data_IF_580882691194
#
_entry.id   IF_580882691194
#
_cell.length_a   1.000
_cell.length_b   1.000
_cell.length_c   1.000
_cell.angle_alpha   90.00
_cell.angle_beta   90.00
_cell.angle_gamma   90.00
#
_symmetry.space_group_name_H-M   'P 1'
#
loop_
_entity.id
_entity.type
_entity.pdbx_description
1 polymer ?
#
# COMPACT_ATOMS: atom_id res chain seq x y z
N UNK A 1 39.74 -2.26 -1.11
CA UNK A 1 40.08 -2.89 0.01
C UNK A 1 39.49 -3.74 0.19
N UNK A 2 40.69 -4.98 1.30
CA UNK A 2 39.86 -6.25 1.73
C UNK A 2 39.02 -5.92 3.02
N UNK A 3 37.65 -6.38 2.75
CA UNK A 3 36.88 -6.36 4.43
C UNK A 3 37.41 -7.56 5.09
N UNK A 4 37.79 -7.27 6.54
CA UNK A 4 38.26 -8.21 7.20
C UNK A 4 36.95 -8.39 7.91
N UNK A 5 37.89 -9.91 8.52
CA UNK A 5 35.99 -10.28 9.90
C UNK A 5 36.58 -9.27 11.08
N UNK A 6 35.15 -8.95 11.55
CA UNK A 6 35.17 -8.28 12.89
C UNK A 6 34.64 -8.84 13.97
N UNK A 7 34.91 -8.98 15.20
CA UNK A 7 34.07 -9.34 16.17
C UNK A 7 32.76 -8.43 16.64
N UNK A 8 31.80 -9.00 17.45
CA UNK A 8 30.29 -8.02 17.54
C UNK A 8 31.52 -7.05 18.50
N UNK A 9 32.12 -6.86 19.33
CA UNK A 9 32.90 -6.03 20.21
C UNK A 9 33.84 -4.61 19.23
N UNK A 10 34.72 -5.35 18.21
CA UNK A 10 35.17 -4.69 17.19
C UNK A 10 34.37 -4.19 16.20
N UNK A 11 33.02 -4.83 16.10
CA UNK A 11 32.04 -3.81 15.32
C UNK A 11 31.47 -2.77 15.99
N UNK A 12 30.94 -3.00 17.29
CA UNK A 12 31.08 -1.89 17.80
C UNK A 12 31.82 -0.49 18.66
N UNK A 13 32.89 -1.11 18.52
CA UNK A 13 33.98 -0.03 18.59
C UNK A 13 34.59 1.26 17.31
N UNK A 14 34.00 -0.08 16.26
CA UNK A 14 34.14 0.55 15.12
C UNK A 14 32.93 1.78 14.78
N UNK A 15 31.76 1.63 15.30
CA UNK A 15 30.80 2.23 15.03
C UNK A 15 30.94 3.70 16.23
N UNK A 16 31.48 3.29 17.74
CA UNK A 16 31.82 4.62 18.73
C UNK A 16 33.05 5.51 17.66
N UNK A 17 34.03 4.86 17.66
CA UNK A 17 35.43 5.45 16.31
C UNK A 17 34.43 6.42 15.14
N UNK A 18 33.37 6.04 14.63
CA UNK A 18 32.89 7.09 13.96
C UNK A 18 31.70 8.06 14.41
N UNK A 19 31.83 8.12 15.41
CA UNK A 19 31.48 9.16 16.58
C UNK A 19 29.58 8.81 16.36
N UNK A 20 29.26 7.66 16.10
CA UNK A 20 27.90 6.86 16.29
C UNK A 20 27.70 7.36 18.18
N UNK A 21 26.45 7.49 18.92
CA UNK A 21 26.31 7.39 20.37
C UNK A 21 25.76 5.86 20.17
N UNK A 22 26.23 5.32 21.23
CA UNK A 22 26.03 4.57 21.79
C UNK A 22 25.31 4.05 23.50
N UNK A 23 24.12 3.91 23.68
CA UNK A 23 24.10 4.56 25.00
C UNK A 23 24.14 2.77 25.71
N UNK A 24 23.89 1.67 25.17
CA UNK A 24 24.26 0.65 25.99
C UNK A 24 24.97 -0.56 24.88
N UNK A 25 26.23 -0.44 25.57
CA UNK A 25 26.80 -1.46 24.75
C UNK A 25 27.06 -3.02 24.21
N UNK A 26 25.88 -3.46 25.80
CA UNK A 26 25.34 -4.77 26.04
C UNK A 26 24.20 -5.04 24.96
N UNK A 27 23.37 -4.40 24.69
CA UNK A 27 22.14 -4.01 24.21
C UNK A 27 22.11 -4.38 22.76
N UNK A 28 23.06 -2.82 22.15
CA UNK A 28 23.57 -2.86 21.21
C UNK A 28 24.35 -4.44 20.48
N UNK A 29 25.56 -5.03 21.10
CA UNK A 29 26.07 -6.03 20.73
C UNK A 29 24.50 -7.39 20.83
N UNK A 30 23.48 -7.16 21.74
CA UNK A 30 22.56 -8.26 21.36
C UNK A 30 21.95 -8.13 20.18
N UNK A 31 21.81 -6.90 19.77
CA UNK A 31 20.98 -6.40 18.34
C UNK A 31 22.15 -6.91 17.42
N UNK A 32 22.79 -6.37 17.66
CA UNK A 32 24.28 -7.06 15.84
C UNK A 32 24.05 -8.86 16.08
N UNK A 33 24.11 -9.27 17.06
CA UNK A 33 23.88 -10.90 17.25
C UNK A 33 22.72 -11.49 16.55
N UNK A 34 21.70 -10.60 16.46
CA UNK A 34 20.80 -11.01 16.09
C UNK A 34 20.27 -10.18 14.20
N UNK A 35 21.00 -9.19 13.92
CA UNK A 35 20.98 -8.56 12.77
C UNK A 35 22.43 -8.45 12.26
N UNK A 36 22.55 -9.13 10.65
CA UNK A 36 23.93 -8.95 10.11
C UNK A 36 24.15 -7.12 10.35
N UNK A 37 25.61 -6.95 10.78
CA UNK A 37 25.62 -5.32 10.63
C UNK A 37 25.47 -4.72 9.07
N UNK A 38 25.95 -5.66 8.26
CA UNK A 38 25.97 -5.01 6.81
C UNK A 38 24.42 -4.82 6.75
N UNK A 39 23.49 -5.36 7.06
CA UNK A 39 21.90 -5.09 6.86
C UNK A 39 21.74 -3.79 7.29
N UNK A 40 22.13 -3.66 9.02
CA UNK A 40 21.07 -2.53 9.91
C UNK A 40 22.54 -1.36 9.63
N UNK A 41 23.63 -1.51 9.20
CA UNK A 41 24.26 -0.54 9.48
C UNK A 41 24.66 0.36 8.22
N UNK A 42 24.71 -0.22 7.07
CA UNK A 42 25.33 -0.34 5.82
C UNK A 42 23.77 -0.18 4.78
N UNK A 43 22.66 -0.52 5.05
CA UNK A 43 21.55 -0.33 5.10
C UNK A 43 21.05 0.75 5.49
N UNK A 44 21.29 1.70 6.32
CA UNK A 44 20.19 2.17 6.95
C UNK A 44 21.34 3.55 7.63
N UNK A 45 22.43 3.72 7.59
CA UNK A 45 22.98 4.86 7.78
C UNK A 45 23.12 5.88 6.88
N UNK A 46 22.28 6.31 5.60
CA UNK A 46 22.82 7.15 4.91
C UNK A 46 22.02 8.13 5.37
N UNK A 47 21.13 8.55 5.72
CA UNK A 47 20.65 10.20 6.39
C UNK A 47 20.99 10.27 8.04
N UNK A 48 22.06 9.56 8.60
CA UNK A 48 22.50 9.81 9.23
C UNK A 48 23.96 9.77 9.33
N UNK A 49 24.73 10.02 8.24
CA UNK A 49 26.43 10.24 7.91
C UNK A 49 26.38 11.92 7.43
N UNK A 50 27.32 11.94 7.99
CA UNK A 50 27.92 13.53 7.69
C UNK A 50 28.61 13.36 6.30
N UNK A 51 27.92 13.97 5.38
CA UNK A 51 28.76 13.83 3.91
C UNK A 51 29.85 14.88 3.81
N UNK A 52 30.35 16.22 3.91
CA UNK A 52 31.21 16.39 4.28
C UNK A 52 32.45 15.82 5.25
N UNK A 53 32.30 15.48 6.41
CA UNK A 53 33.06 14.94 7.12
C UNK A 53 33.13 13.46 6.58
N UNK A 54 32.57 12.52 6.38
CA UNK A 54 32.73 11.48 5.50
C UNK A 54 33.94 11.67 4.60
N UNK A 55 33.85 12.20 3.67
CA UNK A 55 34.22 12.53 2.45
C UNK A 55 35.89 13.24 2.71
N UNK A 56 36.14 13.98 3.88
CA UNK A 56 36.99 14.40 4.24
C UNK A 56 37.98 13.39 4.99
N UNK A 57 37.73 12.46 5.61
CA UNK A 57 37.92 11.21 6.30
C UNK A 57 38.27 10.29 5.58
N UNK A 58 37.64 9.77 4.51
CA UNK A 58 37.53 8.82 3.88
C UNK A 58 36.76 7.47 4.45
N UNK A 59 36.41 7.36 5.36
CA UNK A 59 35.03 6.61 6.25
C UNK A 59 34.34 7.59 6.49
N UNK A 60 33.14 6.55 7.22
CA UNK A 60 31.72 6.91 7.50
C UNK A 60 31.75 7.89 8.46
N UNK A 61 31.24 8.77 8.60
CA UNK A 61 31.19 9.54 9.85
C UNK A 61 30.37 10.35 9.86
N UNK A 62 29.38 9.52 11.33
CA UNK A 62 28.17 9.83 11.58
C UNK A 62 27.55 11.41 12.17
N UNK A 63 26.53 11.83 11.72
CA UNK A 63 26.07 13.29 12.13
C UNK A 63 26.40 13.67 13.91
N UNK A 64 26.41 14.70 14.28
CA UNK A 64 26.67 14.64 16.03
C UNK A 64 25.33 14.25 16.03
N UNK A 65 25.26 13.97 17.34
CA UNK A 65 24.18 13.53 18.28
C UNK A 65 23.31 12.23 17.70
N UNK A 66 23.81 11.94 16.49
CA UNK A 66 23.14 10.28 15.97
C UNK A 66 23.18 9.54 17.02
N UNK A 67 22.21 8.53 17.66
CA UNK A 67 22.48 7.36 17.96
C UNK A 67 22.34 6.22 17.13
N UNK A 68 22.59 5.11 17.73
CA UNK A 68 22.76 3.83 17.19
C UNK A 68 20.93 3.72 16.98
N UNK A 69 20.07 3.60 18.03
CA UNK A 69 18.95 3.75 18.00
C UNK A 69 17.91 3.97 17.17
N UNK A 70 18.51 5.36 16.21
CA UNK A 70 17.93 5.88 15.08
C UNK A 70 18.04 4.78 14.15
N UNK A 71 19.18 4.75 13.84
CA UNK A 71 19.60 3.65 12.64
C UNK A 71 18.37 2.31 13.37
N UNK A 72 18.26 1.76 13.98
CA UNK A 72 17.55 0.63 14.29
C UNK A 72 16.15 0.57 14.50
N UNK A 73 15.86 1.77 14.54
CA UNK A 73 14.02 2.59 14.31
C UNK A 73 14.32 2.57 12.62
N UNK A 74 14.58 2.74 11.93
CA UNK A 74 14.61 2.86 10.63
C UNK A 74 14.56 2.17 9.67
N UNK A 75 15.01 0.83 10.49
CA UNK A 75 15.67 -0.68 10.05
C UNK A 75 14.21 -1.66 10.58
N UNK A 76 13.37 -1.09 11.58
CA UNK A 76 12.27 -1.70 12.19
C UNK A 76 10.74 -1.63 11.44
N UNK A 77 11.09 0.01 10.98
CA UNK A 77 9.96 0.52 10.33
C UNK A 77 9.95 0.01 9.10
N UNK A 78 11.13 -0.32 7.98
CA UNK A 78 11.51 -0.74 7.13
C UNK A 78 10.39 -2.31 6.66
N UNK A 79 11.44 -2.98 8.41
CA UNK A 79 10.47 -4.22 8.44
C UNK A 79 9.17 -4.42 8.78
N UNK A 80 8.64 -3.87 9.22
CA UNK A 80 7.12 -4.14 9.55
C UNK A 80 6.66 -3.00 8.40
N UNK A 81 6.84 -2.42 7.60
CA UNK A 81 6.41 -1.99 5.98
C UNK A 81 6.57 -3.18 5.56
N UNK A 82 7.35 -4.07 4.78
CA UNK A 82 7.81 -5.73 3.96
C UNK A 82 6.77 -6.10 4.53
N UNK A 83 6.70 -6.34 6.19
CA UNK A 83 5.55 -7.55 6.47
C UNK A 83 4.26 -7.22 6.11
N UNK A 84 3.45 -5.90 6.27
CA UNK A 84 2.51 -5.49 5.99
C UNK A 84 2.16 -5.43 3.99
N UNK A 85 3.12 -5.13 3.76
CA UNK A 85 3.21 -5.07 2.23
C UNK A 85 3.14 -6.47 1.79
N UNK A 86 3.79 -7.34 2.42
CA UNK A 86 3.80 -9.25 1.56
C UNK A 86 2.73 -9.29 1.63
N UNK A 87 2.31 -9.47 3.15
CA UNK A 87 0.86 -9.72 3.90
C UNK A 87 -0.45 -9.44 2.21
N UNK A 88 -0.05 -8.62 2.15
CA UNK A 88 -1.28 -7.40 1.08
C UNK A 88 -0.63 -8.13 -0.71
N UNK A 89 0.65 -8.35 -0.47
CA UNK A 89 0.80 -8.75 -2.11
C UNK A 89 0.51 -10.27 -2.35
N UNK A 90 0.23 -11.27 -1.02
CA UNK A 90 0.35 -12.62 -0.82
C UNK A 90 -1.42 -12.33 -1.27
N UNK A 91 -2.64 -11.69 -0.94
CA UNK A 91 -3.77 -11.57 -1.58
C UNK A 91 -3.98 -11.37 -2.57
N UNK A 92 -3.06 -10.40 -3.44
CA UNK A 92 -2.99 -10.17 -5.07
C UNK A 92 -2.63 -11.55 -5.57
N UNK A 93 -1.39 -12.00 -5.59
CA UNK A 93 -1.02 -13.24 -5.89
C UNK A 93 -1.62 -14.14 -6.17
N UNK A 94 -2.99 -14.19 -4.51
CA UNK A 94 -4.03 -15.60 -5.17
C UNK A 94 -5.45 -15.46 -6.00
N UNK A 95 -5.31 -13.58 -5.44
CA UNK A 95 -6.37 -13.38 -6.97
C UNK A 95 -6.25 -13.81 -8.56
N UNK A 96 -4.84 -13.13 -8.75
CA UNK A 96 -4.46 -13.28 -9.72
C UNK A 96 -4.31 -14.36 -10.54
N UNK A 97 -3.98 -15.54 -9.46
CA UNK A 97 -3.99 -17.16 -10.09
C UNK A 97 -4.73 -17.51 -10.36
N UNK A 98 -6.23 -17.51 -9.52
CA UNK A 98 -7.17 -17.60 -9.14
C UNK A 98 -7.70 -17.43 -10.54
N UNK A 99 -8.11 -15.96 -10.87
CA UNK A 99 -8.30 -15.24 -12.27
C UNK A 99 -7.87 -16.13 -13.79
N UNK A 100 -6.38 -15.94 -13.66
CA UNK A 100 -5.61 -16.84 -14.48
C UNK A 100 -6.39 -18.41 -15.06
N UNK A 101 -5.92 -18.93 -13.90
CA UNK A 101 -6.59 -20.34 -13.82
C UNK A 101 -7.56 -20.51 -14.62
N UNK A 102 -9.14 -19.73 -13.73
CA UNK A 102 -10.26 -19.72 -14.21
C UNK A 102 -10.29 -19.55 -15.62
N UNK A 103 -9.76 -18.28 -16.33
CA UNK A 103 -10.01 -17.92 -17.67
C UNK A 103 -9.08 -18.80 -18.51
N UNK A 104 -8.13 -19.34 -18.03
CA UNK A 104 -7.26 -20.02 -18.91
C UNK A 104 -8.11 -21.69 -19.43
N UNK A 105 -8.54 -21.97 -18.32
CA UNK A 105 -8.77 -23.29 -18.54
C UNK A 105 -10.71 -23.48 -18.67
N UNK A 106 -11.38 -22.52 -18.71
CA UNK A 106 -12.50 -21.99 -18.90
C UNK A 106 -12.66 -22.28 -20.69
N UNK A 107 -11.76 -21.36 -20.79
CA UNK A 107 -11.15 -21.62 -22.69
C UNK A 107 -10.65 -22.81 -23.12
N UNK A 108 -9.25 -23.02 -22.54
CA UNK A 108 -8.45 -24.21 -22.98
C UNK A 108 -9.00 -25.64 -22.16
N UNK A 109 -10.04 -25.82 -22.67
CA UNK A 109 -10.48 -27.30 -22.11
C UNK A 109 -9.78 -28.56 -22.29
N UNK A 110 -8.64 -28.88 -22.92
CA UNK A 110 -7.78 -29.98 -22.78
C UNK A 110 -7.18 -29.81 -21.38
N UNK A 111 -6.56 -31.28 -21.28
CA UNK A 111 -6.08 -31.74 -20.28
C UNK A 111 -4.48 -31.60 -20.33
N UNK A 112 -3.97 -30.58 -18.87
CA UNK A 112 -2.72 -30.23 -19.58
C UNK A 112 -2.91 -28.88 -20.43
N UNK A 113 -4.03 -28.55 -20.30
CA UNK A 113 -3.85 -27.41 -21.32
C UNK A 113 -2.37 -26.06 -21.12
N UNK A 114 -2.01 -26.19 -20.13
CA UNK A 114 -0.71 -25.34 -19.84
C UNK A 114 0.17 -25.75 -20.45
N UNK A 115 0.51 -27.13 -20.53
CA UNK A 115 1.51 -27.65 -21.27
C UNK A 115 1.24 -28.00 -22.77
N UNK A 116 -0.11 -27.46 -23.45
CA UNK A 116 0.22 -27.32 -24.69
C UNK A 116 0.73 -26.20 -25.68
N UNK A 117 1.78 -25.73 -25.70
CA UNK A 117 2.16 -24.30 -26.47
C UNK A 117 0.96 -24.04 -27.72
N UNK A 118 0.32 -24.89 -28.16
CA UNK A 118 -0.89 -24.02 -29.25
C UNK A 118 -1.81 -23.61 -28.38
N UNK A 119 -1.93 -23.73 -27.09
CA UNK A 119 -2.90 -22.86 -26.49
C UNK A 119 -2.23 -21.08 -25.64
N UNK A 120 -1.11 -21.01 -26.04
CA UNK A 120 -0.49 -19.89 -25.50
C UNK A 120 -0.67 -18.77 -26.89
N UNK A 121 -0.12 -17.05 -26.97
CA UNK A 121 -0.27 -16.74 -28.22
C UNK A 121 0.90 -17.17 -28.99
N UNK A 122 0.68 -17.55 -30.64
CA UNK A 122 1.55 -17.45 -31.29
C UNK A 122 2.75 -16.54 -31.65
N UNK A 123 2.52 -15.09 -31.59
CA UNK A 123 3.84 -14.20 -31.47
C UNK A 123 4.61 -14.02 -29.99
N UNK A 124 4.53 -15.11 -28.98
CA UNK A 124 5.10 -15.07 -27.71
C UNK A 124 5.21 -16.60 -27.60
N UNK A 125 5.56 -17.21 -28.28
CA UNK A 125 5.95 -18.99 -28.23
C UNK A 125 7.47 -18.92 -27.80
N UNK A 126 8.18 -17.90 -27.45
CA UNK A 126 9.29 -17.65 -26.49
C UNK A 126 8.92 -18.13 -25.48
N UNK A 127 8.37 -16.93 -24.73
CA UNK A 127 7.72 -16.84 -23.65
C UNK A 127 7.09 -18.02 -23.32
N UNK A 128 6.27 -18.26 -23.76
CA UNK A 128 5.30 -19.80 -23.78
C UNK A 128 6.16 -21.24 -23.46
N UNK A 129 7.12 -20.92 -24.31
CA UNK A 129 7.86 -21.98 -24.04
C UNK A 129 8.80 -22.30 -22.46
N UNK A 130 9.32 -20.89 -22.12
CA UNK A 130 9.83 -20.41 -20.88
C UNK A 130 8.86 -20.99 -19.37
N UNK A 131 7.27 -20.66 -19.58
CA UNK A 131 6.43 -21.11 -19.03
C UNK A 131 6.15 -22.13 -18.65
N UNK A 132 6.44 -22.90 -19.77
CA UNK A 132 5.98 -24.72 -19.78
C UNK A 132 7.06 -25.32 -19.33
N UNK A 133 8.72 -24.79 -19.24
CA UNK A 133 9.32 -25.31 -19.27
C UNK A 133 9.71 -25.07 -17.48
N UNK A 134 9.31 -23.71 -17.05
CA UNK A 134 9.15 -23.09 -16.01
C UNK A 134 8.05 -24.27 -14.80
N UNK A 135 6.92 -24.29 -15.09
CA UNK A 135 5.86 -25.22 -14.96
C UNK A 135 6.48 -26.58 -15.04
N UNK A 136 6.92 -27.12 -15.69
CA UNK A 136 7.08 -28.63 -15.50
C UNK A 136 8.24 -28.90 -14.61
N UNK A 137 9.09 -27.92 -14.29
CA UNK A 137 10.27 -27.89 -13.20
C UNK A 137 9.68 -28.02 -11.67
N UNK A 138 8.17 -27.25 -11.59
CA UNK A 138 7.39 -27.32 -10.70
C UNK A 138 6.85 -28.45 -10.40
N UNK A 139 6.18 -29.35 -11.04
CA UNK A 139 5.45 -30.56 -11.11
C UNK A 139 6.61 -31.43 -10.72
N UNK A 140 7.51 -32.12 -11.64
CA UNK A 140 8.59 -32.39 -10.72
C UNK A 140 9.01 -31.99 -9.84
N UNK A 141 9.50 -30.93 -9.35
CA UNK A 141 9.79 -30.81 -7.80
C UNK A 141 8.24 -30.93 -7.25
N UNK A 142 7.32 -31.50 -7.25
CA UNK A 142 6.15 -31.40 -6.10
C UNK A 142 6.00 -32.92 -6.10
N UNK A 143 6.68 -33.95 -7.24
CA UNK A 143 6.73 -35.06 -7.12
C UNK A 143 7.66 -35.50 -6.37
N UNK A 144 8.72 -34.99 -6.28
CA UNK A 144 9.77 -35.09 -5.21
C UNK A 144 9.78 -35.73 -3.94
N UNK A 145 9.77 -37.00 -3.18
CA UNK A 145 9.58 -37.46 -2.05
C UNK A 145 10.67 -36.24 -1.16
N UNK A 146 11.31 -35.53 -1.22
CA UNK A 146 11.58 -34.80 -0.14
C UNK A 146 11.01 -33.23 -0.03
N UNK A 147 9.99 -32.97 -1.16
CA UNK A 147 8.78 -32.31 -1.09
C UNK A 147 7.31 -32.51 -0.59
N UNK A 148 7.36 -31.59 0.86
CA UNK A 148 5.98 -31.99 1.70
C UNK A 148 4.77 -31.39 0.74
N UNK A 149 5.25 -30.13 0.14
CA UNK A 149 4.17 -28.99 -0.07
C UNK A 149 3.41 -29.16 -1.41
N UNK A 150 4.34 -30.66 -2.07
CA UNK A 150 3.85 -31.38 -3.13
C UNK A 150 2.56 -32.21 -3.63
N UNK A 151 2.17 -32.79 -1.87
CA UNK A 151 1.64 -33.67 -2.15
C UNK A 151 0.09 -33.84 -2.79
N UNK A 152 -0.85 -33.08 -3.06
CA UNK A 152 -1.81 -32.32 -3.38
C UNK A 152 -1.21 -32.81 -4.97
N UNK A 153 -0.19 -32.41 -5.57
CA UNK A 153 -0.13 -32.74 -6.83
C UNK A 153 0.06 -33.86 -6.93
N UNK A 154 0.93 -34.73 -6.37
CA UNK A 154 1.24 -36.45 -6.54
C UNK A 154 -0.20 -36.96 -6.93
N UNK A 155 -0.99 -36.52 -5.13
CA UNK A 155 -2.76 -37.67 -5.43
C UNK A 155 -3.15 -37.01 -6.15
N UNK A 156 -3.17 -36.22 -6.83
CA UNK A 156 -3.88 -35.86 -8.60
C UNK A 156 -3.81 -36.56 -10.01
N UNK A 157 -2.07 -36.15 -9.78
CA UNK A 157 -1.48 -37.25 -11.05
C UNK A 157 -1.83 -38.51 -10.70
N UNK A 158 -1.86 -39.05 -9.40
CA UNK A 158 -1.75 -40.45 -9.47
C UNK A 158 -3.08 -41.27 -9.06
N UNK A 159 -4.10 -40.67 -9.01
CA UNK A 159 -5.60 -41.05 -8.49
C UNK A 159 -6.13 -40.64 -10.26
N UNK A 160 -5.86 -39.47 -10.12
CA UNK A 160 -6.96 -38.64 -11.19
C UNK A 160 -6.24 -38.49 -12.53
N UNK A 161 -5.02 -38.83 -12.83
CA UNK A 161 -4.09 -39.20 -14.30
C UNK A 161 -4.27 -37.67 -14.57
N UNK A 162 -4.48 -36.60 -14.11
CA UNK A 162 -4.99 -35.03 -14.49
C UNK A 162 -4.37 -33.87 -13.17
N UNK A 163 -3.78 -33.14 -13.75
CA UNK A 163 -3.60 -32.14 -12.88
C UNK A 163 -4.10 -31.00 -13.52
N UNK A 164 -4.81 -30.02 -13.05
CA UNK A 164 -5.65 -29.17 -13.74
C UNK A 164 -5.42 -27.47 -13.50
N UNK A 165 -5.17 -26.67 -14.12
CA UNK A 165 -4.15 -25.66 -14.07
C UNK A 165 -4.69 -24.77 -12.13
N UNK A 166 -5.93 -24.85 -11.97
CA UNK A 166 -6.15 -24.21 -10.46
C UNK A 166 -5.84 -25.05 -9.45
N UNK A 167 -5.25 -25.98 -9.23
CA UNK A 167 -4.37 -26.99 -8.17
C UNK A 167 -3.29 -26.46 -8.51
N UNK A 168 -2.28 -26.75 -9.51
CA UNK A 168 -1.23 -26.35 -9.71
C UNK A 168 -1.21 -24.93 -9.10
N UNK A 169 -1.87 -24.00 -9.81
CA UNK A 169 -1.06 -22.62 -9.47
C UNK A 169 -1.17 -22.62 -8.32
N UNK A 170 -1.61 -23.13 -7.05
CA UNK A 170 -1.35 -22.50 -5.68
C UNK A 170 0.56 -22.94 -5.34
N UNK A 171 0.81 -23.78 -5.90
CA UNK A 171 2.56 -24.33 -6.18
C UNK A 171 3.37 -23.00 -7.07
N UNK A 172 2.54 -22.34 -8.56
CA UNK A 172 3.45 -21.57 -9.13
C UNK A 172 3.92 -20.46 -8.18
N UNK A 173 4.96 -19.70 -8.15
CA UNK A 173 5.37 -18.91 -7.97
C UNK A 173 4.51 -17.36 -8.68
N UNK A 174 4.55 -16.30 -7.85
CA UNK A 174 4.10 -15.02 -8.44
C UNK A 174 5.04 -14.39 -9.50
N UNK A 175 6.31 -14.89 -9.74
CA UNK A 175 7.05 -14.64 -10.90
C UNK A 175 6.29 -15.88 -12.31
N UNK A 176 6.33 -16.59 -12.07
CA UNK A 176 5.70 -17.74 -13.13
C UNK A 176 4.22 -17.04 -13.61
N UNK A 177 3.65 -17.10 -12.56
CA UNK A 177 2.18 -16.42 -13.07
C UNK A 177 2.16 -14.94 -14.06
N UNK A 178 3.16 -14.23 -13.27
CA UNK A 178 2.85 -13.07 -14.49
C UNK A 178 3.81 -12.88 -16.07
N UNK A 179 4.74 -14.26 -15.76
CA UNK A 179 4.93 -14.75 -17.32
C UNK A 179 3.71 -15.09 -17.84
N UNK A 180 2.95 -16.35 -17.04
CA UNK A 180 2.11 -17.05 -17.62
C UNK A 180 1.24 -15.89 -18.01
N UNK A 181 0.52 -14.92 -17.38
CA UNK A 181 -0.08 -13.70 -18.00
C UNK A 181 0.41 -13.59 -19.16
N UNK A 182 1.40 -12.94 -19.40
CA UNK A 182 2.38 -12.31 -20.43
C UNK A 182 2.30 -13.04 -21.96
N UNK A 183 2.04 -14.03 -21.77
CA UNK A 183 2.25 -15.39 -22.71
C UNK A 183 1.01 -15.64 -23.28
N UNK A 184 -0.04 -15.79 -22.94
CA UNK A 184 -1.39 -16.27 -23.48
C UNK A 184 -2.02 -15.19 -24.08
N UNK A 185 -3.16 -15.26 -25.12
CA UNK A 185 -3.76 -14.50 -25.82
C UNK A 185 -4.46 -13.92 -25.36
N UNK A 186 -4.47 -12.52 -25.54
CA UNK A 186 -4.91 -11.05 -25.45
C UNK A 186 -6.06 -10.65 -25.31
N UNK A 187 -7.10 -11.74 -25.68
CA UNK A 187 -8.52 -11.90 -25.61
C UNK A 187 -8.45 -12.00 -24.04
N UNK A 188 -8.22 -13.22 -23.98
CA UNK A 188 -7.79 -13.93 -22.63
C UNK A 188 -7.44 -12.96 -21.36
N UNK A 189 -6.50 -12.01 -21.79
CA UNK A 189 -5.84 -10.97 -21.37
C UNK A 189 -6.68 -9.74 -20.54
N UNK A 190 -7.33 -9.68 -21.92
CA UNK A 190 -8.54 -8.78 -21.84
C UNK A 190 -9.73 -9.22 -20.54
N UNK A 191 -10.13 -10.35 -20.50
CA UNK A 191 -11.40 -11.25 -20.08
C UNK A 191 -10.60 -11.25 -18.48
N UNK A 192 -9.63 -11.32 -18.38
CA UNK A 192 -9.01 -11.14 -16.42
C UNK A 192 -9.13 -9.79 -16.19
N UNK A 193 -8.80 -8.33 -17.11
CA UNK A 193 -8.94 -7.45 -16.73
C UNK A 193 -10.42 -6.50 -16.40
N UNK A 194 -11.23 -7.58 -17.30
CA UNK A 194 -12.75 -7.37 -17.18
C UNK A 194 -13.18 -7.52 -15.86
N UNK A 195 -13.25 -9.09 -15.40
CA UNK A 195 -13.31 -9.33 -13.95
C UNK A 195 -12.77 -8.39 -12.68
N UNK A 196 -11.13 -8.22 -12.89
CA UNK A 196 -10.91 -7.22 -12.17
C UNK A 196 -11.38 -5.95 -11.85
N UNK A 197 -12.11 -5.15 -13.45
CA UNK A 197 -12.81 -4.03 -13.12
C UNK A 197 -13.70 -3.81 -12.49
N UNK A 198 -14.82 -5.11 -12.86
CA UNK A 198 -16.24 -5.71 -12.23
C UNK A 198 -16.44 -5.71 -10.69
N UNK A 199 -14.89 -6.36 -10.36
CA UNK A 199 -14.82 -6.27 -9.16
C UNK A 199 -14.60 -5.24 -8.20
N UNK A 200 -13.65 -4.09 -8.58
CA UNK A 200 -13.21 -2.91 -8.80
C UNK A 200 -14.83 -2.17 -8.56
N UNK A 201 -15.28 -2.18 -9.00
CA UNK A 201 -16.91 -1.48 -9.75
C UNK A 201 -17.60 -1.56 -8.32
N UNK A 202 -18.06 -3.00 -7.90
CA UNK A 202 -18.83 -3.47 -6.84
C UNK A 202 -18.21 -2.93 -5.56
N UNK A 203 -16.75 -3.35 -5.59
CA UNK A 203 -16.46 -2.82 -3.94
C UNK A 203 -16.49 -1.32 -3.76
N UNK A 204 -16.29 -0.12 -4.85
CA UNK A 204 -16.15 0.86 -4.76
C UNK A 204 -16.78 1.69 -5.75
N UNK A 205 -17.84 1.36 -6.12
CA UNK A 205 -19.16 1.87 -6.85
C UNK A 205 -18.88 2.85 -7.92
N UNK A 206 -17.27 2.98 -8.56
CA UNK A 206 -16.27 2.90 -9.74
C UNK A 206 -16.08 2.25 -11.33
N UNK A 207 -16.17 2.91 -11.99
CA UNK A 207 -16.14 2.19 -13.98
C UNK A 207 -14.91 2.59 -13.94
N UNK A 208 -13.96 1.59 -13.92
CA UNK A 208 -12.38 1.85 -14.69
C UNK A 208 -11.61 1.11 -16.00
N UNK A 209 -11.16 1.32 -16.12
CA UNK A 209 -10.36 0.59 -17.43
C UNK A 209 -9.10 -0.02 -17.08
N UNK A 210 -9.12 -1.32 -16.99
CA UNK A 210 -7.98 -1.86 -17.06
C UNK A 210 -6.89 -2.27 -18.10
N UNK A 211 -5.97 -1.65 -18.87
CA UNK A 211 -5.44 -2.09 -20.08
C UNK A 211 -4.64 -3.10 -19.77
N UNK A 212 -4.65 -4.40 -20.37
CA UNK A 212 -3.57 -5.16 -20.51
C UNK A 212 -2.25 -5.28 -20.65
N UNK A 213 -1.74 -4.78 -21.14
CA UNK A 213 -0.70 -4.04 -21.15
C UNK A 213 0.08 -3.51 -20.04
N UNK A 214 -0.83 -2.89 -19.36
CA UNK A 214 -0.38 -1.66 -18.53
C UNK A 214 -0.60 -3.08 -16.76
N UNK A 215 -1.45 -4.18 -17.35
CA UNK A 215 -1.96 -5.00 -16.07
C UNK A 215 -0.38 -6.02 -15.94
N UNK A 216 0.62 -6.42 -17.47
CA UNK A 216 1.72 -6.80 -17.79
C UNK A 216 2.35 -6.46 -17.01
N UNK A 217 2.41 -4.70 -16.95
CA UNK A 217 3.77 -3.87 -15.85
C UNK A 217 3.94 -3.93 -14.63
N UNK A 218 1.94 -4.18 -14.24
CA UNK A 218 2.07 -4.01 -12.88
C UNK A 218 2.22 -5.43 -12.04
N UNK A 219 2.07 -6.60 -12.87
CA UNK A 219 2.21 -7.57 -12.56
C UNK A 219 3.90 -7.74 -12.26
N UNK A 220 4.69 -7.25 -13.11
CA UNK A 220 6.06 -7.39 -13.07
C UNK A 220 7.08 -6.17 -12.24
N UNK A 221 5.93 -4.91 -11.62
CA UNK A 221 6.55 -3.90 -10.62
C UNK A 221 6.18 -4.93 -9.70
N UNK A 222 4.68 -5.29 -9.13
CA UNK A 222 4.48 -6.30 -7.90
C UNK A 222 5.43 -7.71 -7.73
N UNK A 223 5.73 -7.97 -8.43
CA UNK A 223 6.19 -9.13 -8.44
C UNK A 223 8.07 -9.02 -7.71
N UNK A 224 8.54 -7.43 -8.98
CA UNK A 224 9.86 -7.29 -7.89
C UNK A 224 9.77 -6.73 -6.57
N UNK A 225 8.67 -6.19 -6.09
CA UNK A 225 8.04 -5.66 -4.49
C UNK A 225 8.22 -6.61 -3.90
N UNK A 226 7.62 -7.86 -4.21
CA UNK A 226 7.10 -8.97 -3.53
C UNK A 226 8.53 -9.77 -3.15
N UNK A 227 9.42 -9.72 -4.10
CA UNK A 227 10.75 -10.56 -4.01
C UNK A 227 11.90 -9.04 -2.86
N UNK A 228 11.91 -8.46 -3.35
CA UNK A 228 12.22 -7.41 -2.24
C UNK A 228 11.91 -7.78 -0.67
N UNK A 229 10.71 -8.00 -0.47
CA UNK A 229 10.27 -7.97 0.78
C UNK A 229 10.30 -9.57 1.15
N UNK A 230 10.11 -10.41 0.60
CA UNK A 230 10.94 -12.09 0.96
C UNK A 230 12.36 -11.96 0.81
N UNK A 231 13.24 -11.28 0.44
CA UNK A 231 14.96 -11.59 0.21
C UNK A 231 15.09 -10.34 1.39
N UNK A 232 14.62 -10.00 2.59
CA UNK A 232 14.64 -8.98 3.21
C UNK A 232 15.39 -8.02 3.08
N UNK A 233 15.53 -7.25 1.66
CA UNK A 233 15.78 -5.84 1.32
C UNK A 233 14.89 -4.72 1.16
N UNK A 234 15.98 -3.95 1.30
CA UNK A 234 15.78 -2.49 2.06
C UNK A 234 14.72 -2.17 0.99
N UNK A 235 13.13 -1.88 1.52
CA UNK A 235 11.96 -0.98 0.90
C UNK A 235 11.76 -0.07 0.84
N UNK A 236 11.87 1.17 1.88
CA UNK A 236 11.54 2.26 1.88
C UNK A 236 11.76 3.16 0.61
N UNK A 237 13.40 2.95 0.79
CA UNK A 237 13.63 3.98 -0.57
C UNK A 237 13.61 3.40 -2.03
N UNK A 238 12.86 2.73 -2.14
CA UNK A 238 13.31 1.54 -3.27
C UNK A 238 12.79 2.42 -4.68
N UNK A 239 13.48 2.51 -5.88
CA UNK A 239 12.97 2.75 -6.74
C UNK A 239 13.21 1.69 -8.03
N UNK A 240 11.90 0.89 -8.27
CA UNK A 240 12.28 -0.35 -9.06
C UNK A 240 12.63 -0.05 -10.15
N UNK A 241 13.57 -0.80 -11.15
CA UNK A 241 14.09 -0.77 -12.22
C UNK A 241 14.33 -2.13 -12.94
N UNK A 242 13.61 -2.48 -14.07
CA UNK A 242 13.60 -3.65 -14.88
C UNK A 242 14.84 -3.15 -16.01
N UNK A 243 15.58 -4.21 -16.15
CA UNK A 243 16.99 -4.31 -17.38
C UNK A 243 17.71 -2.92 -16.97
N UNK A 244 17.90 -2.17 -16.11
CA UNK A 244 18.82 -0.91 -15.90
C UNK A 244 17.89 0.15 -16.12
N UNK A 245 16.77 0.17 -16.89
CA UNK A 245 15.68 1.38 -17.47
C UNK A 245 14.54 1.27 -16.29
N UNK A 246 14.32 2.22 -16.28
CA UNK A 246 13.04 2.62 -15.40
C UNK A 246 12.03 1.55 -15.90
N UNK A 247 11.05 1.34 -15.17
CA UNK A 247 9.93 0.27 -15.63
C UNK A 247 9.07 1.63 -16.39
N UNK A 248 8.81 1.51 -17.67
CA UNK A 248 7.72 1.90 -18.32
C UNK A 248 6.47 2.57 -18.18
N UNK A 249 5.58 3.57 -18.13
CA UNK A 249 4.52 4.10 -17.39
C UNK A 249 4.02 3.09 -17.36
N UNK A 250 3.69 3.02 -16.04
CA UNK A 250 2.31 2.56 -15.62
C UNK A 250 1.07 3.47 -15.09
N UNK A 251 0.27 3.33 -15.72
CA UNK A 251 -1.19 4.18 -15.44
C UNK A 251 -1.88 3.36 -14.24
N UNK A 252 -2.20 4.33 -13.14
CA UNK A 252 -2.98 3.69 -11.97
C UNK A 252 -4.43 3.90 -12.54
N UNK A 253 -5.43 2.72 -13.02
CA UNK A 253 -6.79 2.42 -13.64
C UNK A 253 -7.99 3.24 -12.74
N UNK A 254 -7.85 3.83 -11.51
CA UNK A 254 -8.56 4.53 -10.52
C UNK A 254 -8.27 5.23 -9.86
N UNK A 255 -6.91 5.75 -9.69
CA UNK A 255 -6.78 7.02 -9.13
C UNK A 255 -6.11 8.04 -10.31
N UNK A 256 -5.67 9.11 -9.88
CA UNK A 256 -5.17 10.11 -11.23
C UNK A 256 -4.11 10.40 -10.11
N UNK A 257 -2.75 9.77 -10.19
CA UNK A 257 -1.50 9.93 -9.87
C UNK A 257 -0.55 9.57 -10.22
N UNK A 258 0.43 10.27 -10.74
CA UNK A 258 1.63 9.76 -11.57
C UNK A 258 2.34 8.49 -10.34
N UNK A 259 2.89 7.95 -11.64
CA UNK A 259 3.66 6.30 -11.31
C UNK A 259 4.87 6.82 -10.69
N UNK A 260 5.68 6.50 -9.62
CA UNK A 260 7.14 7.18 -9.22
C UNK A 260 8.25 5.40 -9.30
N UNK A 261 7.17 4.22 -9.39
CA UNK A 261 8.30 3.40 -8.98
C UNK A 261 8.14 3.07 -7.57
N UNK A 262 7.71 3.94 -6.16
CA UNK A 262 7.87 3.72 -5.23
C UNK A 262 7.27 3.05 -4.44
N UNK A 263 6.90 2.46 -2.72
CA UNK A 263 6.50 2.08 -1.90
C UNK A 263 5.03 2.29 -1.93
N UNK A 264 4.68 3.88 -2.52
CA UNK A 264 3.46 4.36 -2.17
C UNK A 264 2.55 3.47 -3.39
N UNK A 265 3.24 3.61 -4.77
CA UNK A 265 2.48 2.76 -5.92
C UNK A 265 2.15 1.69 -5.71
N UNK A 266 2.81 0.63 -4.89
CA UNK A 266 2.01 -0.28 -4.40
C UNK A 266 0.99 -0.23 -3.30
N UNK A 267 1.02 0.98 -2.46
CA UNK A 267 -0.21 0.66 -1.93
C UNK A 267 -1.53 0.57 -2.70
N UNK A 268 -0.75 1.77 -4.11
CA UNK A 268 -2.49 2.78 -5.14
C UNK A 268 -2.71 1.22 -5.93
N UNK A 269 -1.37 0.30 -6.17
CA UNK A 269 -1.88 -0.95 -7.19
C UNK A 269 -2.53 -1.86 -6.02
N UNK A 270 -2.12 -2.02 -4.62
CA UNK A 270 -3.35 -3.10 -3.92
C UNK A 270 -4.69 -2.78 -3.82
N UNK A 271 -5.00 -1.29 -3.40
CA UNK A 271 -6.25 -1.02 -4.27
C UNK A 271 -7.21 -1.28 -4.78
N UNK A 272 -6.33 -1.76 -6.17
CA UNK A 272 -7.31 -2.47 -7.30
C UNK A 272 -7.20 -3.43 -7.23
N UNK A 273 -6.82 -4.55 -6.16
CA UNK A 273 -7.37 -6.06 -6.12
C UNK A 273 -7.78 -6.29 -4.63
N UNK A 274 -7.51 -5.98 -3.48
CA UNK A 274 -8.30 -5.80 -2.09
C UNK A 274 -9.36 -5.60 -2.50
N UNK A 275 -10.32 -5.89 -1.10
CA UNK A 275 -11.43 -5.48 -0.84
C UNK A 275 -11.33 -4.22 -0.09
N UNK A 276 -12.41 -3.15 0.39
CA UNK A 276 -12.10 -2.44 0.76
C UNK A 276 -12.07 -2.28 1.87
N UNK A 277 -12.49 -3.12 3.07
CA UNK A 277 -12.32 -3.32 4.17
C UNK A 277 -10.79 -4.01 4.62
N UNK A 278 -10.28 -4.85 3.42
CA UNK A 278 -8.72 -5.05 3.85
C UNK A 278 -7.82 -3.82 3.07
N UNK A 279 -8.20 -2.82 2.27
CA UNK A 279 -7.78 -1.71 2.26
C UNK A 279 -7.14 -0.80 3.08
N UNK A 280 -8.51 -0.47 4.13
CA UNK A 280 -8.53 0.20 5.37
C UNK A 280 -8.03 -0.39 6.53
N UNK A 281 -7.96 -1.84 6.35
CA UNK A 281 -6.64 -2.22 7.63
C UNK A 281 -5.10 -2.15 7.05
N UNK A 282 -4.75 -2.34 5.46
CA UNK A 282 -3.82 -2.04 5.31
C UNK A 282 -3.16 -0.40 5.32
N UNK A 283 -4.32 0.76 4.86
CA UNK A 283 -3.86 2.15 4.83
C UNK A 283 -3.70 2.00 7.03
N UNK A 284 -4.68 1.97 7.61
CA UNK A 284 -4.33 2.13 9.07
C UNK A 284 -3.41 1.51 9.19
N UNK A 285 -2.41 -0.03 8.97
CA UNK A 285 -1.21 -0.31 9.71
C UNK A 285 -0.26 0.53 9.10
N UNK A 286 -0.08 1.01 7.90
CA UNK A 286 0.79 1.73 6.97
C UNK A 286 0.83 3.14 8.01
N UNK A 287 -0.04 3.58 8.30
CA UNK A 287 -0.85 5.14 9.09
C UNK A 287 -0.03 4.84 10.72
N UNK A 288 -0.09 3.79 10.90
CA UNK A 288 0.56 3.59 12.17
C UNK A 288 1.95 3.40 12.16
N UNK A 289 2.61 2.87 11.87
CA UNK A 289 3.74 3.34 11.49
C UNK A 289 4.90 4.00 10.99
N UNK A 290 3.99 4.89 10.36
CA UNK A 290 4.37 5.85 9.75
C UNK A 290 4.31 7.49 11.50
N UNK A 291 3.17 7.12 12.17
CA UNK A 291 3.23 7.49 13.03
C UNK A 291 4.38 7.20 14.06
N UNK A 292 4.53 6.08 14.27
CA UNK A 292 5.39 5.73 14.97
C UNK A 292 6.74 6.30 14.61
N UNK A 293 7.10 6.04 13.18
CA UNK A 293 8.42 6.89 12.73
C UNK A 293 8.47 8.82 13.01
N UNK A 294 7.46 8.81 12.67
CA UNK A 294 7.28 10.72 13.17
C UNK A 294 7.51 11.42 14.74
N UNK A 295 7.09 10.19 15.40
CA UNK A 295 7.04 10.36 16.78
C UNK A 295 8.58 10.28 17.22
N UNK A 296 9.45 9.40 16.85
CA UNK A 296 11.11 9.32 17.22
C UNK A 296 12.33 10.13 16.43
N UNK A 297 11.49 10.67 15.21
CA UNK A 297 12.21 11.70 14.82
C UNK A 297 11.98 13.27 14.62
N UNK A 298 13.11 14.14 14.50
CA UNK A 298 13.11 15.28 13.82
C UNK A 298 12.05 15.53 13.03
N UNK A 299 11.55 16.77 12.74
CA UNK A 299 10.83 17.03 11.43
C UNK A 299 11.35 17.07 10.49
N UNK A 300 12.77 17.47 10.45
CA UNK A 300 13.43 17.37 9.15
C UNK A 300 13.95 15.80 8.53
N UNK A 301 14.42 15.14 9.44
CA UNK A 301 14.74 13.75 8.95
C UNK A 301 13.19 12.40 9.04
N UNK A 302 12.28 12.67 9.29
CA UNK A 302 11.45 12.13 9.10
C UNK A 302 10.15 12.53 8.08
N UNK A 303 10.63 13.65 7.48
CA UNK A 303 9.91 14.11 5.75
C UNK A 303 11.00 13.72 4.91
N UNK A 304 12.29 13.11 5.15
CA UNK A 304 13.23 13.02 3.83
C UNK A 304 12.83 11.67 4.01
N UNK A 305 12.88 10.96 5.41
CA UNK A 305 12.83 9.00 4.82
C UNK A 305 11.23 9.32 4.41
N UNK A 306 10.05 10.13 4.66
CA UNK A 306 8.82 9.65 4.05
C UNK A 306 8.86 10.44 2.57
N UNK A 307 9.62 11.05 1.89
CA UNK A 307 9.55 11.53 0.48
C UNK A 307 10.59 10.57 -0.06
N UNK A 308 11.24 9.57 0.70
CA UNK A 308 11.91 8.70 -0.22
C UNK A 308 10.98 7.62 -0.66
N UNK A 309 10.50 6.97 0.39
CA UNK A 309 8.48 6.22 0.25
C UNK A 309 8.22 6.60 -0.31
N UNK A 310 7.95 8.09 -1.34
CA UNK A 310 7.06 8.32 -2.07
C UNK A 310 5.45 8.48 -1.12
N UNK A 311 5.10 8.16 -0.04
CA UNK A 311 3.86 8.65 0.22
C UNK A 311 4.03 10.11 0.54
N UNK A 312 3.09 10.75 0.27
CA UNK A 312 3.03 12.54 0.23
C UNK A 312 2.35 12.27 1.95
N UNK A 313 2.85 13.55 2.32
CA UNK A 313 2.14 13.84 3.39
C UNK A 313 0.87 13.85 4.10
N UNK A 314 -0.26 13.70 3.27
CA UNK A 314 -1.29 14.25 3.12
C UNK A 314 -2.40 12.50 1.90
N UNK A 315 -1.61 11.39 2.23
CA UNK A 315 -1.49 10.80 1.21
C UNK A 315 -2.94 10.18 0.88
N UNK A 316 -3.31 10.34 2.02
CA UNK A 316 -5.11 9.35 2.39
C UNK A 316 -6.19 10.20 1.54
N UNK A 317 -5.88 11.36 1.05
CA UNK A 317 -6.63 12.35 0.77
C UNK A 317 -6.73 11.90 -0.99
N UNK A 318 -5.37 11.18 -0.97
CA UNK A 318 -5.50 11.01 -2.57
C UNK A 318 -5.94 9.74 -2.99
N UNK A 319 -6.11 8.89 -1.82
CA UNK A 319 -6.42 7.04 -2.23
C UNK A 319 -7.79 7.13 -1.74
N UNK A 320 -8.37 8.04 -1.01
CA UNK A 320 -9.61 8.17 -1.04
C UNK A 320 -10.69 8.32 -1.57
N UNK A 321 -11.97 8.03 -1.97
CA UNK A 321 -12.59 7.88 -3.04
C UNK A 321 -13.71 9.30 -2.21
N UNK A 322 -14.14 10.19 -3.43
CA UNK A 322 -15.18 11.00 -2.95
C UNK A 322 -16.44 10.54 -2.87
N UNK A 323 -16.90 11.30 -1.59
CA UNK A 323 -18.46 10.74 -0.84
C UNK A 323 -19.17 11.77 -1.30
N UNK A 324 -20.76 11.39 -1.36
CA UNK A 324 -21.82 12.56 -1.45
C UNK A 324 -21.74 13.62 0.13
N UNK A 325 -21.62 14.92 -0.67
CA UNK A 325 -21.33 15.78 0.23
C UNK A 325 -22.82 16.90 0.08
N UNK A 326 -23.55 17.63 1.01
CA UNK A 326 -24.09 18.83 0.60
C UNK A 326 -24.14 19.88 1.54
N UNK A 327 -24.40 20.68 1.58
CA UNK A 327 -24.09 22.37 2.08
C UNK A 327 -25.46 22.35 2.72
N UNK A 328 -25.43 22.07 4.29
CA UNK A 328 -26.95 22.03 5.21
C UNK A 328 -27.16 23.39 5.61
N UNK A 329 -26.30 24.43 5.69
CA UNK A 329 -26.50 25.55 6.75
C UNK A 329 -25.61 26.32 5.41
N UNK A 330 -26.09 27.84 5.75
CA UNK A 330 -25.14 28.80 5.87
C UNK A 330 -24.98 30.23 6.29
N UNK A 331 -23.91 30.93 7.30
CA UNK A 331 -24.55 32.12 8.09
C UNK A 331 -23.41 32.95 7.22
N UNK A 332 -23.94 34.30 6.75
CA UNK A 332 -23.62 35.21 6.75
C UNK A 332 -23.42 36.55 7.83
N UNK A 333 -22.23 36.68 8.36
CA UNK A 333 -22.20 37.81 9.31
C UNK A 333 -20.73 38.55 9.28
N UNK A 334 -20.50 39.97 9.12
CA UNK A 334 -19.76 40.55 9.37
C UNK A 334 -18.38 40.51 8.04
N UNK A 335 -18.94 40.14 6.79
CA UNK A 335 -18.04 39.75 5.86
C UNK A 335 -17.39 38.14 5.71
N UNK A 336 -18.19 37.50 7.08
CA UNK A 336 -17.48 36.46 7.04
C UNK A 336 -18.50 35.30 6.90
N UNK A 337 -18.26 34.59 6.35
CA UNK A 337 -19.39 33.44 5.75
C UNK A 337 -18.60 32.24 6.31
N UNK A 338 -19.82 31.49 7.48
CA UNK A 338 -19.70 30.13 8.05
C UNK A 338 -20.85 29.13 6.94
N UNK A 339 -19.95 28.03 6.54
CA UNK A 339 -20.62 26.74 5.93
C UNK A 339 -21.20 25.85 6.62
N UNK A 340 -21.90 25.39 6.92
CA UNK A 340 -22.30 23.73 7.54
C UNK A 340 -22.24 22.85 6.09
N UNK A 341 -21.54 21.95 6.44
CA UNK A 341 -21.51 20.57 5.76
C UNK A 341 -21.42 19.71 6.21
N UNK A 342 -22.38 18.93 5.30
CA UNK A 342 -22.39 17.06 5.97
C UNK A 342 -21.93 16.48 4.89
N UNK A 343 -20.81 15.55 5.04
CA UNK A 343 -20.10 14.48 4.43
C UNK A 343 -21.21 13.22 5.04
N UNK A 344 -21.43 12.54 3.54
CA UNK A 344 -23.02 11.39 3.77
C UNK A 344 -21.83 10.34 3.77
N UNK A 345 -22.23 9.49 4.68
CA UNK A 345 -21.48 8.37 5.73
C UNK A 345 -20.34 7.67 4.94
N UNK A 346 -19.03 7.49 5.06
CA UNK A 346 -18.08 6.48 5.07
C UNK A 346 -16.91 6.33 5.41
N UNK A 347 -16.04 5.65 5.24
CA UNK A 347 -14.61 5.51 6.16
C UNK A 347 -13.83 6.97 6.32
N UNK A 348 -13.02 6.66 7.08
CA UNK A 348 -12.12 7.96 7.32
C UNK A 348 -11.11 8.02 6.49
N UNK A 349 -10.95 7.42 5.49
CA UNK A 349 -9.73 7.98 4.24
C UNK A 349 -11.17 8.39 3.48
N UNK A 350 -12.28 8.01 2.99
CA UNK A 350 -12.74 9.08 1.96
C UNK A 350 -13.14 9.79 2.37
N UNK A 351 -13.53 10.01 3.49
CA UNK A 351 -13.93 11.46 4.54
C UNK A 351 -12.75 12.41 4.27
N UNK A 352 -11.66 12.27 4.62
CA UNK A 352 -10.54 12.73 4.38
C UNK A 352 -10.37 13.36 2.98
N UNK A 353 -10.62 12.32 1.58
CA UNK A 353 -10.23 12.78 0.36
C UNK A 353 -11.71 13.62 0.33
N UNK A 354 -12.58 13.82 0.34
CA UNK A 354 -14.19 14.19 0.22
C UNK A 354 -13.72 15.90 1.02
N UNK A 355 -13.45 16.02 2.59
CA UNK A 355 -12.80 17.08 3.32
C UNK A 355 -11.87 17.93 2.27
N UNK A 356 -10.82 17.23 1.22
CA UNK A 356 -9.86 17.92 0.56
C UNK A 356 -10.35 18.61 -0.61
N UNK A 357 -11.45 17.79 -1.36
CA UNK A 357 -11.92 18.57 -2.53
C UNK A 357 -13.01 19.24 -2.24
N UNK A 358 -13.72 19.41 -0.93
CA UNK A 358 -13.92 21.05 -0.27
C UNK A 358 -13.67 21.66 0.30
N UNK A 359 -12.56 21.38 0.33
CA UNK A 359 -11.25 23.06 1.07
C UNK A 359 -10.62 23.14 -0.60
N UNK A 360 -10.65 22.40 -1.43
CA UNK A 360 -10.21 22.90 -2.77
C UNK A 360 -11.18 23.82 -3.46
N UNK A 361 -12.56 23.71 -3.28
CA UNK A 361 -13.91 24.03 -3.37
C UNK A 361 -13.33 25.76 -3.55
N UNK A 362 -13.81 25.78 -2.26
CA UNK A 362 -13.95 26.96 -1.29
C UNK A 362 -13.11 27.74 -1.33
N UNK A 363 -11.19 27.15 -0.96
CA UNK A 363 -9.94 27.81 -1.26
C UNK A 363 -9.80 29.03 -2.44
N UNK A 364 -10.52 28.76 -3.31
CA UNK A 364 -10.60 29.62 -4.63
C UNK A 364 -11.72 30.74 -4.50
N UNK A 365 -12.28 30.93 -3.04
CA UNK A 365 -13.40 32.25 -2.86
C UNK A 365 -12.19 33.31 -2.50
N UNK A 366 -13.03 34.25 -2.72
CA UNK A 366 -12.11 35.91 -2.47
C UNK A 366 -12.41 36.43 -0.69
N UNK A 367 -13.80 35.69 -0.29
CA UNK A 367 -13.84 36.05 1.40
C UNK A 367 -13.47 35.02 2.39
N UNK A 368 -13.19 35.56 3.34
CA UNK A 368 -12.72 34.79 4.52
C UNK A 368 -14.04 33.83 4.94
N UNK A 369 -13.85 32.88 5.07
CA UNK A 369 -14.59 31.60 4.79
C UNK A 369 -14.29 30.27 6.39
N UNK A 370 -15.27 29.99 7.05
CA UNK A 370 -15.27 29.04 8.21
C UNK A 370 -15.90 27.93 7.58
N UNK A 371 -15.68 26.44 7.64
CA UNK A 371 -16.45 25.36 7.09
C UNK A 371 -16.85 24.92 8.45
N UNK A 372 -17.48 24.54 8.94
CA UNK A 372 -17.95 23.44 9.78
C UNK A 372 -18.59 22.02 8.92
N UNK A 373 -17.65 21.26 8.96
CA UNK A 373 -17.74 19.94 8.23
C UNK A 373 -17.55 18.74 9.13
N UNK A 374 -19.13 18.42 9.04
CA UNK A 374 -19.64 16.89 9.66
C UNK A 374 -19.24 15.47 8.47
N UNK A 375 -18.54 14.86 9.61
CA UNK A 375 -17.68 13.63 8.37
C UNK A 375 -17.94 12.16 9.79
N UNK A 376 -17.62 11.23 9.07
CA UNK A 376 -16.98 10.05 9.72
C UNK A 376 -17.97 9.30 10.48
N UNK A 377 -19.16 9.30 10.38
CA UNK A 377 -20.37 8.54 11.17
C UNK A 377 -20.27 7.22 11.46
N UNK A 378 -20.52 7.14 12.42
CA UNK A 378 -20.28 5.41 12.91
C UNK A 378 -21.31 4.96 13.73
N UNK A 379 -22.14 4.13 13.54
CA UNK A 379 -23.17 3.74 14.97
C UNK A 379 -22.08 2.24 15.33
N UNK A 380 -22.46 2.65 17.01
CA UNK A 380 -21.71 1.91 18.01
C UNK A 380 -23.00 1.60 19.32
N UNK A 381 -24.14 0.95 18.39
CA UNK A 381 -24.95 0.40 19.47
C UNK A 381 -26.03 1.44 19.04
N UNK A 382 -26.60 2.06 20.57
CA UNK A 382 -27.75 3.63 20.35
C UNK A 382 -26.74 5.10 20.12
N UNK A 383 -25.56 4.92 19.59
CA UNK A 383 -24.85 6.07 19.79
C UNK A 383 -24.12 5.99 18.03
N UNK A 384 -24.05 7.50 17.76
CA UNK A 384 -23.43 7.71 16.86
C UNK A 384 -21.69 8.60 17.58
N UNK A 385 -20.45 8.03 16.50
CA UNK A 385 -20.08 8.69 16.99
C UNK A 385 -19.94 9.90 15.58
N UNK A 386 -19.77 11.26 15.60
CA UNK A 386 -19.75 12.29 14.75
C UNK A 386 -18.19 12.78 14.71
N UNK A 387 -17.64 12.80 13.47
CA UNK A 387 -16.67 13.74 13.91
C UNK A 387 -16.49 14.42 12.61
N UNK A 388 -16.09 15.55 13.57
CA UNK A 388 -16.46 17.34 13.03
C UNK A 388 -14.76 17.91 12.66
N UNK A 389 -15.07 18.48 11.53
CA UNK A 389 -13.67 19.19 11.17
C UNK A 389 -13.92 21.16 11.42
N UNK A 390 -13.44 21.62 11.63
CA UNK A 390 -13.55 23.27 11.57
C UNK A 390 -12.07 23.90 10.62
N UNK A 391 -12.43 24.10 9.28
CA UNK A 391 -11.21 24.72 8.32
C UNK A 391 -11.85 26.38 8.31
N UNK A 392 -10.56 27.13 8.81
CA UNK A 392 -11.18 28.63 8.76
C UNK A 392 -10.03 28.69 7.32
N UNK A 393 -10.33 29.56 6.53
CA UNK A 393 -10.05 30.04 5.10
C UNK A 393 -9.64 31.36 5.52
N UNK A 394 -8.16 32.06 6.05
CA UNK A 394 -8.11 33.63 5.28
C UNK A 394 -6.89 33.19 4.89
N UNK A 395 -6.78 34.76 4.03
CA UNK A 395 -5.86 35.25 3.28
C UNK A 395 -5.53 33.72 2.58
N UNK A 396 -6.34 33.12 1.56
CA UNK A 396 -5.75 31.54 1.01
C UNK A 396 -4.76 30.93 1.74
N UNK A 397 -4.57 30.90 3.57
CA UNK A 397 -4.29 29.96 4.27
C UNK A 397 -5.51 29.14 5.27
N UNK A 398 -5.09 27.89 5.51
CA UNK A 398 -6.08 26.94 5.40
C UNK A 398 -5.36 26.52 7.25
N UNK A 399 -6.39 27.35 8.46
CA UNK A 399 -6.28 26.46 9.28
C UNK A 399 -7.48 25.71 10.03
N UNK A 400 -6.96 24.78 10.45
CA UNK A 400 -7.61 23.74 11.05
C UNK A 400 -7.75 22.94 12.30
N UNK A 401 -9.24 23.02 13.22
CA UNK A 401 -9.38 22.21 14.19
C UNK A 401 -10.53 21.04 13.91
N UNK A 402 -10.03 19.81 14.26
CA UNK A 402 -10.74 18.77 14.81
C UNK A 402 -11.67 18.24 15.69
N UNK A 403 -12.42 17.82 15.95
CA UNK A 403 -13.23 17.42 17.23
C UNK A 403 -14.10 16.16 17.26
N UNK A 404 -14.04 15.25 17.92
CA UNK A 404 -15.05 14.04 17.43
C UNK A 404 -16.16 14.21 18.85
N UNK A 405 -17.19 13.71 18.30
CA UNK A 405 -18.31 13.88 19.79
C UNK A 405 -19.03 12.21 19.03
N UNK A 406 -20.06 12.05 20.78
CA UNK A 406 -20.84 11.13 20.52
C UNK A 406 -22.31 11.44 20.98
N UNK A 407 -23.08 11.29 20.33
CA UNK A 407 -24.03 11.84 20.46
C UNK A 407 -25.33 10.36 20.74
N UNK A 408 -26.38 10.66 21.47
CA UNK A 408 -27.49 9.11 21.70
C UNK A 408 -28.44 9.34 21.32
N UNK A 409 -29.32 8.97 20.59
CA UNK A 409 -30.36 8.72 19.88
C UNK A 409 -31.11 7.84 20.27
N UNK A 410 -32.26 7.98 21.32
CA UNK A 410 -33.28 6.81 21.66
C UNK A 410 -34.40 6.98 20.39
N UNK A 411 -34.34 6.32 19.34
CA UNK A 411 -35.20 5.48 18.41
C UNK A 411 -35.15 4.21 18.07
N UNK A 412 -36.12 3.36 18.28
CA UNK A 412 -36.51 2.21 17.63
C UNK A 412 -36.97 2.68 16.14
N UNK A 413 -35.82 2.80 15.48
CA UNK A 413 -35.97 2.83 14.02
C UNK A 413 -34.63 2.24 13.21
N UNK A 414 -34.98 1.21 12.18
CA UNK A 414 -33.89 1.07 11.46
C UNK A 414 -32.96 2.43 10.56
N UNK A 415 -31.49 1.83 10.95
CA UNK A 415 -30.70 2.50 10.64
C UNK A 415 -30.94 3.23 9.35
N UNK A 416 -31.12 2.71 8.21
CA UNK A 416 -31.49 3.03 7.12
C UNK A 416 -32.37 3.91 7.05
N UNK A 417 -33.73 4.13 7.63
CA UNK A 417 -34.48 5.31 7.68
C UNK A 417 -34.38 6.50 8.50
N UNK A 418 -32.72 6.22 9.46
CA UNK A 418 -32.52 7.45 9.84
C UNK A 418 -31.59 8.42 9.06
N UNK A 419 -31.09 8.04 7.88
CA UNK A 419 -30.73 8.79 6.78
C UNK A 419 -31.92 9.55 6.39
N UNK A 420 -32.86 9.01 6.15
CA UNK A 420 -33.90 9.59 5.53
C UNK A 420 -34.42 10.51 5.71
N UNK A 421 -34.65 11.32 7.18
CA UNK A 421 -35.57 12.25 7.50
C UNK A 421 -34.64 13.66 8.05
N UNK A 422 -35.27 14.33 7.59
CA UNK A 422 -35.04 15.79 7.40
C UNK A 422 -34.71 16.33 8.83
N UNK A 423 -34.95 15.48 9.99
CA UNK A 423 -34.34 15.62 11.63
C UNK A 423 -33.25 15.33 11.46
N UNK A 424 -32.66 14.43 10.84
CA UNK A 424 -31.34 14.04 10.84
C UNK A 424 -30.15 15.62 10.82
N UNK A 425 -30.46 16.13 9.90
CA UNK A 425 -29.60 17.13 9.60
C UNK A 425 -30.03 18.63 10.24
N UNK A 426 -31.06 18.34 11.42
CA UNK A 426 -31.66 19.33 11.75
C UNK A 426 -30.39 19.07 13.35
N UNK A 427 -30.63 17.92 13.57
CA UNK A 427 -29.12 17.58 14.75
C UNK A 427 -27.81 17.85 14.21
N UNK A 428 -27.88 17.74 13.44
CA UNK A 428 -26.17 18.13 12.78
C UNK A 428 -26.33 19.66 12.74
N UNK A 429 -26.74 20.12 12.52
CA UNK A 429 -26.69 21.51 12.62
C UNK A 429 -26.93 21.90 14.10
N UNK A 430 -27.39 21.57 14.54
CA UNK A 430 -27.82 21.79 16.23
C UNK A 430 -26.09 21.72 16.75
N UNK A 431 -25.63 20.60 16.73
CA UNK A 431 -24.38 20.45 16.91
C UNK A 431 -23.44 20.93 16.53
N UNK A 432 -22.92 21.16 15.55
CA UNK A 432 -22.24 22.17 14.51
C UNK A 432 -22.54 23.63 15.38
N UNK A 433 -23.70 24.39 15.37
CA UNK A 433 -23.93 25.52 16.28
C UNK A 433 -23.64 25.67 17.71
N UNK A 434 -23.56 24.50 18.26
CA UNK A 434 -23.33 24.78 19.87
C UNK A 434 -22.01 25.19 20.09
N UNK A 435 -21.33 24.99 18.89
CA UNK A 435 -19.84 25.45 19.02
C UNK A 435 -19.16 26.48 18.06
#
# INVERSE_FOLDING_TARGET
MSRPFHTYEEQLEKLKSRRLIIDNDEEVIKILKRKNYYDIINGYKDYFIDIPATTASGDDVYKEGTNFKDIDLLYEFDAEIRSIILKNILKLENIIKTKISYVFSKEKTQEFNYLNINNYDETKKENATRVIAEISNVIRNCMSQNYTGGRQISHYLDIHRNLPLWVLAKQLTFGNISYFYSSIEESLQKEICEEIAIEYKKEYDKTIIVDEKNMEKILRFINSIRNICAHNERLYNITVRINRNRIHRITHPHIDFTFRSKLFDVLIILKLFITRKEFQILAKEISNEIKKLGSNYSTKVFGDILNQTGIPIKWKRIIGDLLEWEEIDSKEENEKIEKFIYIKHGDEIDSLATISKIEEIYLKQEKDLTLKIAYGMKLIGYVFKLNMKKVTIENKKITEEDKDYIEILYEEKEVDKFEEENNFKGEIIKILNKK
#
